data_IF_721514224640
#
_entry.id   IF_721514224640
#
_cell.length_a   1.000
_cell.length_b   1.000
_cell.length_c   1.000
_cell.angle_alpha   90.00
_cell.angle_beta   90.00
_cell.angle_gamma   90.00
#
_symmetry.space_group_name_H-M   'P 1'
#
loop_
_entity.id
_entity.type
_entity.pdbx_description
1 polymer ?
#
# COMPACT_ATOMS: atom_id res chain seq x y z
N UNK A 1 11.02 -16.47 6.31
CA UNK A 1 9.77 -16.45 5.58
C UNK A 1 8.97 -16.94 4.75
N UNK A 2 7.80 -17.63 5.34
CA UNK A 2 7.21 -18.66 3.78
C UNK A 2 5.66 -17.80 3.23
N UNK A 3 5.60 -18.44 2.27
CA UNK A 3 5.05 -17.46 1.49
C UNK A 3 3.90 -19.12 1.09
N UNK A 4 2.13 -18.80 1.24
CA UNK A 4 1.44 -19.60 0.43
C UNK A 4 1.15 -18.51 -0.79
N UNK A 5 0.59 -19.29 -2.12
CA UNK A 5 -0.26 -19.05 -2.82
C UNK A 5 -1.37 -19.41 -2.40
N UNK A 6 -2.90 -18.72 -2.71
CA UNK A 6 -3.73 -18.72 -2.78
C UNK A 6 -4.61 -18.66 -4.25
N UNK A 7 -4.41 -18.55 -5.11
CA UNK A 7 -4.38 -18.88 -6.56
C UNK A 7 -3.27 -19.45 -7.58
N UNK A 8 -3.96 -20.01 -8.26
CA UNK A 8 -2.62 -19.95 -9.70
C UNK A 8 -2.26 -18.74 -10.41
N UNK A 9 -3.16 -17.48 -10.06
CA UNK A 9 -2.54 -16.69 -10.79
C UNK A 9 -2.08 -15.44 -9.94
N UNK A 10 -1.34 -16.14 -8.63
CA UNK A 10 -0.20 -15.21 -7.82
C UNK A 10 0.76 -15.17 -8.23
N UNK A 11 1.31 -13.75 -8.23
CA UNK A 11 2.63 -13.71 -8.33
C UNK A 11 3.54 -13.63 -6.98
N UNK A 12 4.51 -14.07 -6.79
CA UNK A 12 4.95 -14.41 -5.45
C UNK A 12 5.77 -12.98 -5.15
N UNK A 13 5.92 -12.73 -4.62
CA UNK A 13 6.97 -11.14 -4.03
C UNK A 13 8.54 -11.40 -4.73
N UNK A 14 9.04 -10.34 -5.32
CA UNK A 14 10.33 -10.34 -5.44
C UNK A 14 11.48 -9.65 -4.72
N UNK A 15 12.81 -9.56 -4.89
CA UNK A 15 13.28 -8.69 -3.94
C UNK A 15 14.38 -8.20 -4.56
N UNK A 16 14.60 -6.62 -5.34
CA UNK A 16 16.50 -7.04 -5.95
C UNK A 16 17.38 -6.77 -5.07
N UNK A 17 18.66 -7.27 -5.02
CA UNK A 17 19.02 -7.54 -3.90
C UNK A 17 19.55 -6.81 -3.02
N UNK A 18 20.23 -5.82 -3.03
CA UNK A 18 19.79 -4.69 -2.02
C UNK A 18 18.46 -3.96 -1.55
N UNK A 19 17.59 -4.27 -2.10
CA UNK A 19 16.42 -3.57 -1.89
C UNK A 19 16.06 -3.61 -0.61
N UNK A 20 15.43 -2.42 -0.36
CA UNK A 20 14.65 -2.57 1.56
C UNK A 20 13.68 -3.56 1.65
N UNK A 21 12.54 -3.73 0.48
CA UNK A 21 11.39 -4.59 0.68
C UNK A 21 10.89 -5.52 -0.45
N UNK A 22 10.14 -6.45 -0.56
CA UNK A 22 9.72 -7.28 -1.53
C UNK A 22 8.35 -6.81 -2.38
N UNK A 23 8.57 -6.51 -2.93
CA UNK A 23 7.50 -6.06 -4.22
C UNK A 23 6.60 -6.92 -3.98
N UNK A 24 5.50 -6.30 -4.18
CA UNK A 24 3.97 -6.82 -4.31
C UNK A 24 3.18 -6.84 -5.59
N UNK A 25 2.54 -7.56 -5.64
CA UNK A 25 1.68 -7.56 -7.12
C UNK A 25 0.24 -7.82 -6.89
N UNK A 26 -0.19 -7.08 -7.65
CA UNK A 26 -2.02 -7.61 -7.80
C UNK A 26 -1.96 -8.60 -8.39
N UNK A 27 -2.76 -9.30 -8.16
CA UNK A 27 -3.58 -10.42 -8.85
C UNK A 27 -4.32 -10.15 -9.89
N UNK A 28 -5.50 -9.22 -9.60
CA UNK A 28 -6.29 -8.68 -10.96
C UNK A 28 -6.69 -7.80 -10.77
N UNK A 29 -7.03 -6.89 -12.07
CA UNK A 29 -7.33 -5.81 -12.39
C UNK A 29 -7.92 -5.47 -11.26
N UNK A 30 -8.21 -4.23 -11.01
CA UNK A 30 -8.99 -3.11 -9.49
C UNK A 30 -9.16 -2.04 -10.52
N UNK A 31 -10.19 -1.13 -10.80
CA UNK A 31 -10.49 0.20 -10.97
C UNK A 31 -10.47 1.09 -9.73
N UNK A 32 -10.08 2.26 -9.81
CA UNK A 32 -9.91 2.86 -8.17
C UNK A 32 -10.48 4.14 -8.57
N UNK A 33 -12.08 4.49 -8.36
CA UNK A 33 -12.39 5.73 -8.84
C UNK A 33 -12.11 7.11 -7.78
N UNK A 34 -12.02 8.37 -8.12
CA UNK A 34 -11.92 9.36 -7.28
C UNK A 34 -11.63 9.66 -6.13
N UNK A 35 -11.00 9.88 -5.23
CA UNK A 35 -11.58 10.08 -3.50
C UNK A 35 -11.67 8.70 -3.02
N UNK A 36 -11.87 7.30 -3.72
CA UNK A 36 -12.04 5.79 -3.34
C UNK A 36 -11.03 5.39 -2.40
N UNK A 37 -10.92 4.55 -1.90
CA UNK A 37 -10.23 3.48 -1.29
C UNK A 37 -10.49 2.43 -1.56
N UNK A 38 -9.46 1.44 -2.19
CA UNK A 38 -9.36 -0.18 -2.55
C UNK A 38 -8.84 -0.68 -1.65
N UNK A 39 -8.79 -1.94 -1.72
CA UNK A 39 -7.84 -2.65 -1.35
C UNK A 39 -7.44 -4.19 -2.58
N UNK A 40 -6.25 -4.02 -2.84
CA UNK A 40 -5.95 -4.76 -4.14
C UNK A 40 -5.60 -5.76 -3.89
N UNK A 41 -5.92 -7.05 -3.85
CA UNK A 41 -5.99 -8.62 -3.44
C UNK A 41 -4.10 -8.82 -3.95
N UNK A 42 -3.44 -9.54 -3.40
CA UNK A 42 -2.18 -10.01 -3.86
C UNK A 42 -2.10 -11.62 -4.54
N UNK A 43 -3.46 -12.42 -3.53
CA UNK A 43 -3.74 -13.67 -3.84
C UNK A 43 -2.77 -14.62 -2.62
N UNK A 44 -1.81 -13.96 -2.05
CA UNK A 44 -0.31 -14.29 -1.02
C UNK A 44 -0.77 -14.26 0.21
N UNK A 45 -0.49 -15.69 1.22
CA UNK A 45 -0.38 -15.39 2.60
C UNK A 45 0.71 -15.72 2.55
N UNK A 46 1.36 -15.78 4.17
CA UNK A 46 2.83 -15.27 4.80
C UNK A 46 2.59 -16.05 6.22
N UNK A 47 3.71 -16.48 6.68
CA UNK A 47 4.63 -17.21 7.78
C UNK A 47 5.50 -16.07 7.54
N UNK A 48 6.06 -15.09 8.89
CA UNK A 48 6.81 -14.28 9.40
C UNK A 48 7.37 -14.83 10.20
N UNK A 49 9.03 -14.58 10.23
CA UNK A 49 10.00 -14.94 11.37
C UNK A 49 9.75 -14.53 12.45
N UNK A 50 10.07 -15.66 13.80
CA UNK A 50 9.70 -14.86 15.01
C UNK A 50 10.88 -13.41 15.35
N UNK A 51 9.74 -12.83 16.25
CA UNK A 51 9.94 -11.89 16.72
C UNK A 51 10.21 -10.76 15.32
N UNK A 52 9.24 -10.81 14.48
CA UNK A 52 9.42 -9.96 12.97
C UNK A 52 8.28 -9.25 12.90
N UNK A 53 7.61 -8.60 12.48
CA UNK A 53 6.68 -8.08 12.01
C UNK A 53 6.64 -7.45 10.55
N UNK A 54 5.78 -6.95 9.68
CA UNK A 54 5.64 -6.36 8.33
C UNK A 54 4.80 -4.80 8.11
N UNK A 55 5.32 -3.99 7.51
CA UNK A 55 5.05 -3.02 6.87
C UNK A 55 4.59 -3.55 5.55
N UNK A 56 2.73 -3.04 4.78
CA UNK A 56 3.02 -3.16 3.18
C UNK A 56 3.15 -1.33 3.24
N UNK A 57 4.14 -1.05 1.92
CA UNK A 57 4.59 0.67 1.99
C UNK A 57 4.16 0.67 1.01
N UNK A 58 3.86 1.87 0.44
CA UNK A 58 4.61 2.36 -0.96
C UNK A 58 5.43 2.42 -1.78
N UNK A 59 5.88 2.07 -3.19
CA UNK A 59 6.41 2.26 -3.65
C UNK A 59 7.16 3.84 -3.88
N UNK A 60 8.42 4.11 -3.55
CA UNK A 60 8.54 5.79 -4.06
C UNK A 60 8.23 6.03 -5.61
N UNK A 61 8.38 5.39 -6.59
CA UNK A 61 7.97 5.83 -8.53
C UNK A 61 6.22 5.98 -8.44
N UNK A 62 5.38 5.09 -7.59
CA UNK A 62 4.04 5.08 -7.47
C UNK A 62 3.99 6.70 -6.67
N UNK A 63 4.41 6.63 -5.68
CA UNK A 63 3.71 7.93 -4.70
C UNK A 63 4.51 8.90 -5.58
N UNK A 64 5.51 9.27 -6.24
CA UNK A 64 6.07 10.37 -6.67
C UNK A 64 5.76 10.86 -8.06
N UNK A 65 4.91 9.57 -8.40
CA UNK A 65 4.66 9.66 -10.33
C UNK A 65 3.21 9.83 -10.35
N UNK A 66 2.21 9.19 -9.50
CA UNK A 66 0.59 8.80 -9.52
C UNK A 66 0.19 9.44 -8.65
N UNK A 67 -1.05 9.58 -8.61
CA UNK A 67 -1.88 10.19 -7.57
C UNK A 67 -2.72 8.76 -6.51
N UNK A 68 -2.03 7.68 -6.63
CA UNK A 68 -2.56 6.41 -5.94
C UNK A 68 -1.71 7.11 -4.74
N UNK A 69 -1.93 7.29 -3.23
CA UNK A 69 -1.63 6.61 -2.16
C UNK A 69 -1.73 5.00 -1.66
N UNK A 70 -0.84 4.42 -1.23
CA UNK A 70 -0.48 3.51 -0.49
C UNK A 70 -0.45 3.83 0.81
N UNK A 71 -1.62 3.51 1.46
CA UNK A 71 -1.56 3.40 3.31
C UNK A 71 -1.14 2.38 3.24
N UNK A 72 -0.23 2.62 5.16
CA UNK A 72 0.59 1.45 5.03
C UNK A 72 -0.45 0.34 6.19
N UNK A 73 -0.13 -0.82 5.59
CA UNK A 73 -0.58 -1.89 6.65
C UNK A 73 0.44 -2.83 7.60
N UNK A 74 -0.04 -2.81 8.81
CA UNK A 74 0.85 -3.90 9.54
C UNK A 74 0.51 -5.38 9.55
N UNK A 75 1.79 -6.16 9.31
CA UNK A 75 1.04 -7.43 9.41
C UNK A 75 1.86 -8.08 10.23
N UNK A 76 0.98 -8.55 11.48
CA UNK A 76 1.50 -9.38 12.79
C UNK A 76 1.86 -10.14 12.18
N UNK A 77 2.92 -10.82 13.45
CA UNK A 77 3.82 -12.40 12.86
C UNK A 77 3.00 -13.29 12.53
N UNK A 78 1.56 -13.40 13.61
CA UNK A 78 0.39 -14.89 13.82
C UNK A 78 -0.46 -14.30 12.70
N UNK A 79 -0.14 -13.10 12.07
CA UNK A 79 -1.44 -13.35 10.97
C UNK A 79 -1.25 -14.46 9.84
N UNK A 80 -1.92 -15.08 9.47
CA UNK A 80 -2.47 -15.97 8.01
C UNK A 80 -2.95 -16.42 6.92
N UNK A 81 -3.92 -14.78 7.03
CA UNK A 81 -4.80 -14.16 5.72
C UNK A 81 -3.81 -13.75 4.87
N UNK A 82 -4.79 -13.69 3.77
CA UNK A 82 -4.68 -12.66 2.54
C UNK A 82 -3.82 -11.97 2.70
N UNK A 83 -3.34 -11.54 1.76
CA UNK A 83 -2.29 -9.97 1.98
C UNK A 83 -2.80 -9.19 0.90
N UNK A 84 -3.48 -8.24 1.45
CA UNK A 84 -3.96 -6.87 0.53
C UNK A 84 -3.61 -6.03 0.74
N UNK A 85 -3.46 -4.99 -0.41
CA UNK A 85 -2.70 -3.74 -0.18
C UNK A 85 -3.96 -2.73 -0.08
N UNK A 86 -3.98 -1.47 0.75
CA UNK A 86 -4.69 -0.57 0.75
C UNK A 86 -3.94 0.92 0.13
N UNK A 87 -5.10 0.98 -0.97
CA UNK A 87 -4.83 2.56 -1.74
C UNK A 87 -5.65 3.39 -2.02
N UNK A 88 -5.17 4.70 -1.62
CA UNK A 88 -6.37 5.59 -2.20
C UNK A 88 -6.21 6.24 -3.70
N UNK A 89 -7.50 6.54 -4.12
CA UNK A 89 -7.20 7.45 -5.40
C UNK A 89 -7.23 8.87 -4.92
N UNK A 90 -6.16 9.73 -4.30
CA UNK A 90 -6.23 11.07 -4.25
C UNK A 90 -6.60 12.25 -5.23
N UNK A 91 -6.50 11.78 -6.55
CA UNK A 91 -7.76 12.67 -7.13
C UNK A 91 -9.08 12.87 -7.55
N UNK A 92 -9.45 14.65 -7.71
CA UNK A 92 -10.81 14.28 -7.62
C UNK A 92 -11.90 14.40 -8.24
N UNK A 93 -13.02 13.76 -8.17
CA UNK A 93 -14.10 13.67 -8.90
C UNK A 93 -14.15 14.46 -9.69
N UNK A 94 -13.94 14.49 -11.24
CA UNK A 94 -15.23 15.04 -12.33
C UNK A 94 -15.85 14.66 -12.82
N UNK A 95 -17.00 14.91 -12.00
CA UNK A 95 -18.40 14.33 -13.19
C UNK A 95 -18.88 15.56 -14.22
N UNK A 96 -19.29 15.29 -14.99
CA UNK A 96 -19.96 15.74 -16.31
C UNK A 96 -21.15 15.71 -15.88
N UNK A 97 -22.30 16.64 -16.31
CA UNK A 97 -23.76 16.40 -15.95
C UNK A 97 -24.21 15.07 -17.20
N UNK A 98 -23.85 15.26 -17.87
CA UNK A 98 -24.54 14.21 -19.33
C UNK A 98 -23.75 12.42 -19.30
N UNK A 99 -24.30 11.54 -18.16
CA UNK A 99 -24.15 10.51 -18.28
C UNK A 99 -24.51 9.91 -19.72
N UNK A 100 -23.19 9.97 -20.70
CA UNK A 100 -23.39 9.41 -21.99
C UNK A 100 -22.31 8.30 -21.55
N UNK A 101 -22.25 7.37 -21.85
CA UNK A 101 -21.32 5.93 -22.53
C UNK A 101 -19.99 6.88 -23.31
N UNK A 102 -18.68 7.16 -22.89
CA UNK A 102 -17.91 7.79 -23.21
C UNK A 102 -16.85 7.02 -23.16
N UNK A 103 -15.82 6.22 -24.31
CA UNK A 103 -14.63 6.07 -24.10
C UNK A 103 -13.76 6.54 -23.21
N UNK A 104 -13.60 6.34 -21.51
CA UNK A 104 -12.81 6.99 -20.68
C UNK A 104 -11.34 6.49 -20.98
N UNK A 105 -10.37 7.36 -20.94
CA UNK A 105 -9.30 7.28 -20.63
C UNK A 105 -8.46 6.99 -19.46
N UNK A 106 -8.15 6.06 -18.82
CA UNK A 106 -8.24 5.24 -17.12
C UNK A 106 -6.54 5.72 -16.92
N UNK A 107 -6.33 6.37 -16.02
CA UNK A 107 -5.22 6.41 -15.75
C UNK A 107 -4.61 4.81 -15.18
N UNK A 108 -3.17 4.51 -15.51
CA UNK A 108 -2.02 3.38 -15.28
C UNK A 108 -1.06 3.70 -14.11
N UNK A 109 -0.75 2.54 -13.42
CA UNK A 109 0.40 3.21 -12.63
C UNK A 109 1.36 3.72 -13.43
N UNK A 110 1.69 3.11 -14.72
CA UNK A 110 3.12 3.26 -15.42
C UNK A 110 3.34 4.58 -16.45
N UNK A 111 1.54 5.43 -15.84
CA UNK A 111 1.46 6.94 -16.28
C UNK A 111 1.02 7.00 -17.58
N UNK A 112 0.64 5.64 -18.40
CA UNK A 112 -0.35 5.21 -19.20
C UNK A 112 -1.21 5.77 -19.57
N UNK A 113 -2.43 5.65 -20.60
CA UNK A 113 -3.91 5.77 -20.34
C UNK A 113 -4.53 4.58 -21.01
N UNK A 114 -5.48 4.06 -20.76
CA UNK A 114 -6.10 3.05 -21.22
C UNK A 114 -7.82 3.60 -21.74
N UNK A 115 -8.28 3.22 -22.76
CA UNK A 115 -9.81 3.57 -22.97
C UNK A 115 -10.32 2.70 -22.59
N UNK A 116 -11.58 2.42 -21.85
CA UNK A 116 -12.31 1.52 -21.16
C UNK A 116 -13.59 1.91 -21.60
N UNK A 117 -14.10 0.67 -21.95
CA UNK A 117 -15.88 1.01 -21.75
C UNK A 117 -16.98 0.86 -20.91
N UNK A 118 -17.08 1.56 -19.49
CA UNK A 118 -17.02 1.89 -18.63
C UNK A 118 -17.62 2.88 -18.60
N UNK A 119 -18.72 3.18 -17.75
CA UNK A 119 -19.12 4.76 -17.31
C UNK A 119 -18.23 4.78 -15.96
N UNK A 120 -17.10 4.88 -15.52
CA UNK A 120 -16.32 5.40 -14.62
C UNK A 120 -15.83 7.19 -14.35
N UNK A 121 -15.54 7.70 -13.44
CA UNK A 121 -15.33 8.67 -13.42
C UNK A 121 -14.07 8.82 -14.03
N UNK A 122 -14.26 10.65 -14.76
CA UNK A 122 -12.60 11.18 -14.87
C UNK A 122 -12.22 10.75 -13.64
N UNK A 123 -10.94 11.07 -13.96
CA UNK A 123 -8.96 10.37 -12.97
C UNK A 123 -9.43 8.94 -12.03
N UNK A 124 -10.20 8.50 -12.50
CA UNK A 124 -10.06 6.77 -12.01
C UNK A 124 -8.75 6.37 -12.56
N UNK A 125 -7.99 5.07 -11.84
CA UNK A 125 -7.00 4.59 -11.95
C UNK A 125 -7.53 3.30 -11.75
N UNK A 126 -6.74 2.38 -13.12
CA UNK A 126 -6.88 0.61 -13.13
C UNK A 126 -4.92 0.38 -12.93
N UNK A 127 -5.18 -0.80 -11.88
CA UNK A 127 -4.23 -1.14 -11.36
C UNK A 127 -4.75 -2.62 -12.19
N UNK A 128 -3.40 -2.97 -12.96
CA UNK A 128 -3.51 -4.07 -13.53
C UNK A 128 -2.94 -5.11 -12.98
N UNK A 129 -3.40 -6.56 -12.85
CA UNK A 129 -2.77 -8.09 -12.07
C UNK A 129 -1.42 -7.85 -12.55
N UNK A 130 -0.42 -8.30 -12.00
CA UNK A 130 1.05 -8.05 -12.83
C UNK A 130 1.45 -6.85 -12.30
N UNK A 131 0.51 -5.69 -11.69
CA UNK A 131 1.57 -4.53 -11.49
C UNK A 131 2.23 -4.34 -10.54
N UNK A 132 3.16 -4.50 -9.98
CA UNK A 132 4.08 -3.80 -8.54
C UNK A 132 3.27 -2.54 -8.07
N UNK A 133 2.42 -2.80 -6.52
CA UNK A 133 2.17 -1.88 -6.36
C UNK A 133 2.53 -1.00 -5.16
N UNK A 134 3.34 -2.24 -4.09
CA UNK A 134 3.54 -2.14 -3.17
C UNK A 134 4.60 -2.82 -2.40
N UNK A 135 5.15 -2.44 -1.82
CA UNK A 135 6.41 -3.05 -0.55
C UNK A 135 5.94 -3.82 0.35
N UNK A 136 6.82 -4.90 1.12
CA UNK A 136 6.71 -5.74 2.10
C UNK A 136 7.49 -6.11 2.91
N UNK A 137 7.95 -4.69 3.63
CA UNK A 137 9.46 -4.12 4.67
C UNK A 137 8.98 -5.18 5.67
N UNK A 138 10.34 -5.85 6.48
CA UNK A 138 10.32 -6.33 7.12
C UNK A 138 10.93 -5.91 8.69
N UNK A 139 10.56 -5.83 9.47
CA UNK A 139 10.73 -5.54 11.12
C UNK A 139 11.24 -6.30 12.05
N UNK A 140 12.32 -6.23 12.99
CA UNK A 140 12.39 -6.63 14.38
C UNK A 140 11.57 -6.06 15.19
N UNK A 141 10.25 -7.08 16.06
CA UNK A 141 9.73 -6.97 17.03
C UNK A 141 10.71 -6.73 18.41
N UNK A 142 10.25 -5.67 19.07
CA UNK A 142 11.13 -5.76 20.75
C UNK A 142 9.88 -5.90 21.56
N UNK A 143 9.94 -6.63 22.18
CA UNK A 143 9.01 -7.67 23.64
C UNK A 143 9.51 -6.52 24.77
N UNK A 144 8.56 -5.80 25.79
CA UNK A 144 9.06 -5.00 26.24
C UNK A 144 7.76 -5.31 27.62
N UNK A 145 7.84 -5.42 28.62
CA UNK A 145 7.12 -5.37 29.71
C UNK A 145 6.83 -3.82 30.13
N UNK A 146 5.45 -3.54 30.24
CA UNK A 146 5.08 -1.88 30.38
C UNK A 146 4.91 -1.99 32.07
N UNK A 147 5.56 -0.94 32.57
CA UNK A 147 6.00 -0.48 33.90
C UNK A 147 4.99 0.63 34.16
N UNK A 148 4.08 0.79 35.09
CA UNK A 148 3.56 2.47 35.21
C UNK A 148 4.50 2.85 36.08
N UNK A 149 4.83 3.90 35.93
CA UNK A 149 5.45 4.35 36.65
C UNK A 149 5.19 6.32 37.73
N UNK A 150 5.00 7.40 38.57
CA UNK A 150 4.71 8.56 38.66
C UNK A 150 5.33 9.61 37.77
N UNK A 151 6.82 9.30 37.44
CA UNK A 151 7.27 10.03 36.72
C UNK A 151 8.07 9.51 35.74
N UNK A 152 8.69 9.92 34.41
CA UNK A 152 9.69 9.42 33.65
C UNK A 152 10.64 10.28 34.17
N UNK A 153 12.03 9.69 34.07
CA UNK A 153 13.62 10.16 33.59
C UNK A 153 13.72 11.63 32.93
N UNK A 154 14.64 12.48 33.17
CA UNK A 154 14.56 13.71 32.95
C UNK A 154 15.64 13.48 31.87
N UNK A 155 15.27 14.25 30.52
CA UNK A 155 16.28 14.15 29.14
C UNK A 155 16.20 15.89 29.16
N UNK A 156 18.00 16.32 28.37
CA UNK A 156 17.79 17.51 27.94
C UNK A 156 17.00 17.74 26.57
N UNK A 157 15.87 16.91 26.46
CA UNK A 157 14.58 17.81 25.73
C UNK A 157 13.51 17.60 26.13
N UNK A 158 13.23 16.97 27.05
CA UNK A 158 12.21 16.80 28.23
C UNK A 158 10.66 16.68 27.39
N UNK A 159 9.83 17.27 27.81
CA UNK A 159 9.06 17.91 27.20
C UNK A 159 8.65 18.63 25.78
N UNK A 160 9.63 18.87 24.97
CA UNK A 160 10.04 19.65 24.02
C UNK A 160 9.56 18.84 22.93
N UNK A 161 8.57 19.24 22.19
CA UNK A 161 7.86 18.11 21.00
C UNK A 161 7.49 19.60 19.69
N UNK A 162 7.37 18.95 18.46
CA UNK A 162 6.80 19.53 17.75
C UNK A 162 7.37 21.43 17.10
N UNK A 163 8.46 20.52 16.60
CA UNK A 163 9.33 21.53 16.28
C UNK A 163 10.53 22.67 17.36
N UNK A 164 10.30 22.29 18.28
CA UNK A 164 11.52 22.48 19.63
C UNK A 164 12.60 23.09 19.07
N UNK A 165 13.22 22.01 17.70
CA UNK A 165 14.73 22.05 17.58
C UNK A 165 14.89 23.39 16.26
N UNK A 166 13.90 24.25 15.83
CA UNK A 166 14.32 25.13 14.72
C UNK A 166 13.76 24.08 13.79
N UNK A 167 13.10 25.40 12.94
CA UNK A 167 12.79 25.16 11.24
C UNK A 167 13.65 25.72 10.78
#
# INVERSE_FOLDING_TARGET
MKIKKLSETATLPDKNHNAAGFDLYASKDVVIEPGQKAIIPTDIAIELPENTFAHIVGRSGITAKTHINVLTGTIDNDYRGPLGIIVQNTLPAIYHHNRLVYDLEINKLDRTTEKIEVSQPRNSYLIKKGDKVAQLVLYKSVDVELEVVDDLTSTLRNEKGFGSSGV
#
